data_IF_247313683590
#
_entry.id   IF_247313683590
#
_cell.length_a   1.000
_cell.length_b   1.000
_cell.length_c   1.000
_cell.angle_alpha   90.00
_cell.angle_beta   90.00
_cell.angle_gamma   90.00
#
_symmetry.space_group_name_H-M   'P 1'
#
loop_
_entity.id
_entity.type
_entity.pdbx_description
1 polymer ?
#
# COMPACT_ATOMS: atom_id res chain seq x y z
N UNK A 1 -11.47 5.54 -12.50
CA UNK A 1 -10.34 5.36 -13.38
C UNK A 1 -9.52 6.51 -14.05
N UNK A 2 -8.54 6.56 -13.49
CA UNK A 2 -7.60 7.56 -14.15
C UNK A 2 -6.89 7.16 -15.09
N UNK A 3 -7.09 7.82 -15.96
CA UNK A 3 -6.25 7.62 -17.41
C UNK A 3 -4.95 9.14 -17.14
N UNK A 4 -3.91 8.75 -17.74
CA UNK A 4 -2.87 9.46 -17.54
C UNK A 4 -2.58 9.21 -19.06
N UNK A 5 -2.76 10.02 -19.96
CA UNK A 5 -1.88 10.84 -20.86
C UNK A 5 -0.57 11.45 -20.81
N UNK A 6 -0.01 11.07 -21.70
CA UNK A 6 1.68 12.14 -22.30
C UNK A 6 1.12 13.21 -23.05
N UNK A 7 0.74 14.17 -22.32
CA UNK A 7 0.29 15.49 -23.36
C UNK A 7 1.44 15.94 -24.11
N UNK A 8 2.35 15.62 -23.99
CA UNK A 8 3.60 16.25 -24.65
C UNK A 8 3.71 15.41 -26.03
N UNK A 9 3.74 14.04 -25.44
CA UNK A 9 3.69 13.40 -26.57
C UNK A 9 2.86 13.33 -27.54
N UNK A 10 1.37 13.04 -27.26
CA UNK A 10 0.31 13.56 -28.10
C UNK A 10 0.44 14.57 -29.09
N UNK A 11 0.71 15.95 -28.43
CA UNK A 11 1.16 16.87 -29.57
C UNK A 11 2.25 16.64 -30.34
N UNK A 12 3.57 16.08 -29.99
CA UNK A 12 4.37 15.89 -31.14
C UNK A 12 3.87 14.86 -32.15
N UNK A 13 2.98 13.97 -32.17
CA UNK A 13 2.74 12.88 -32.55
C UNK A 13 0.94 13.65 -33.45
N UNK A 14 0.56 15.01 -33.19
CA UNK A 14 -0.02 15.81 -33.88
C UNK A 14 -1.48 14.66 -33.32
N UNK A 15 -1.71 14.12 -32.47
CA UNK A 15 -2.81 13.31 -31.98
C UNK A 15 -3.86 14.44 -31.15
N UNK A 16 -3.22 15.66 -30.73
CA UNK A 16 -4.12 17.35 -30.47
C UNK A 16 -3.29 18.29 -30.63
N UNK A 17 -3.99 19.29 -30.80
CA UNK A 17 -4.13 20.71 -31.26
C UNK A 17 -2.67 21.16 -30.25
N UNK A 18 -2.20 22.43 -30.30
CA UNK A 18 -1.94 23.17 -29.49
C UNK A 18 -3.18 23.80 -27.96
N UNK A 19 -3.83 24.07 -28.65
CA UNK A 19 -5.15 24.39 -27.62
C UNK A 19 -5.67 23.48 -27.30
N UNK A 20 -5.37 22.28 -27.49
CA UNK A 20 -6.84 21.31 -26.55
C UNK A 20 -4.81 20.83 -25.51
N UNK A 21 -3.67 20.67 -25.85
CA UNK A 21 -2.55 21.09 -25.17
C UNK A 21 -2.98 21.55 -23.89
N UNK A 22 -3.15 23.47 -24.63
CA UNK A 22 -3.17 24.43 -23.52
C UNK A 22 -4.13 23.88 -22.37
N UNK A 23 -5.17 23.51 -23.12
CA UNK A 23 -6.73 23.10 -21.68
C UNK A 23 -6.15 22.11 -21.27
N UNK A 24 -5.67 20.56 -21.85
CA UNK A 24 -5.63 19.76 -21.05
C UNK A 24 -4.29 19.58 -20.16
N UNK A 25 -3.54 20.70 -20.49
CA UNK A 25 -2.63 21.60 -19.72
C UNK A 25 -2.71 22.07 -18.19
N UNK A 26 -3.76 23.26 -18.66
CA UNK A 26 -4.40 23.64 -17.53
C UNK A 26 -5.07 22.53 -16.64
N UNK A 27 -6.07 21.74 -16.96
CA UNK A 27 -6.65 20.77 -16.40
C UNK A 27 -5.93 19.85 -15.26
N UNK A 28 -4.48 19.48 -16.01
CA UNK A 28 -3.64 18.59 -15.49
C UNK A 28 -2.90 19.21 -14.57
N UNK A 29 -2.39 20.68 -14.82
CA UNK A 29 -1.58 21.64 -13.04
C UNK A 29 -2.63 21.51 -11.98
N UNK A 30 -3.64 21.13 -12.20
CA UNK A 30 -4.61 21.31 -10.82
C UNK A 30 -4.22 19.65 -10.17
N UNK A 31 -3.82 18.46 -10.66
CA UNK A 31 -3.56 17.54 -10.10
C UNK A 31 -2.36 16.74 -10.17
N UNK A 32 -1.43 17.48 -10.70
CA UNK A 32 0.01 16.79 -10.93
C UNK A 32 0.96 17.39 -9.90
N UNK A 33 0.79 18.38 -9.03
CA UNK A 33 1.30 18.97 -7.72
C UNK A 33 1.13 18.01 -7.04
N UNK A 34 -0.02 17.04 -7.09
CA UNK A 34 -0.55 16.45 -5.39
C UNK A 34 0.00 15.01 -5.16
N UNK A 35 0.80 14.57 -5.84
CA UNK A 35 1.81 13.21 -5.43
C UNK A 35 2.76 13.83 -3.99
N UNK A 36 3.96 14.55 -4.98
CA UNK A 36 5.04 14.88 -3.78
C UNK A 36 4.35 15.70 -2.76
N UNK A 37 3.44 16.55 -3.36
CA UNK A 37 2.87 17.51 -2.10
C UNK A 37 2.00 16.55 -1.13
N UNK A 38 1.17 15.55 -1.63
CA UNK A 38 0.63 14.72 -0.55
C UNK A 38 1.60 13.58 0.00
N UNK A 39 2.46 13.41 -0.19
CA UNK A 39 4.03 12.93 0.66
C UNK A 39 4.29 13.79 1.65
N UNK A 40 4.41 14.68 1.11
CA UNK A 40 5.33 15.73 2.16
C UNK A 40 4.37 15.87 3.10
N UNK A 41 2.78 16.29 3.15
CA UNK A 41 1.87 16.33 4.04
C UNK A 41 1.74 15.08 4.62
N UNK A 42 1.80 14.09 4.05
CA UNK A 42 1.76 12.78 4.83
C UNK A 42 3.02 12.55 5.85
N UNK A 43 4.38 12.74 5.34
CA UNK A 43 5.72 13.21 6.37
C UNK A 43 5.15 14.25 7.24
N UNK A 44 4.44 15.24 7.13
CA UNK A 44 4.71 16.36 8.05
C UNK A 44 3.39 15.84 9.17
N UNK A 45 2.57 15.72 8.91
CA UNK A 45 1.53 14.93 9.99
C UNK A 45 2.38 14.15 10.61
N UNK A 46 2.82 12.73 10.19
CA UNK A 46 3.11 11.85 10.92
C UNK A 46 4.36 12.56 11.81
N UNK A 47 5.37 13.18 11.18
CA UNK A 47 6.24 13.95 12.28
C UNK A 47 5.95 14.83 13.15
N UNK A 48 4.71 15.62 13.08
CA UNK A 48 3.81 16.29 14.26
C UNK A 48 3.33 15.66 15.16
N UNK A 49 2.66 14.42 14.50
CA UNK A 49 2.00 13.48 16.07
C UNK A 49 3.35 13.24 16.21
N UNK A 50 3.94 12.38 15.95
CA UNK A 50 5.27 11.93 16.23
C UNK A 50 6.11 12.52 17.86
N UNK A 51 6.54 14.06 16.76
CA UNK A 51 7.10 14.99 17.77
C UNK A 51 6.08 15.15 19.17
N UNK A 52 4.43 15.47 18.87
CA UNK A 52 3.81 15.73 20.12
C UNK A 52 3.68 14.46 21.09
N UNK A 53 3.65 13.25 20.29
CA UNK A 53 3.71 12.23 21.29
C UNK A 53 4.82 12.17 22.01
N UNK A 54 6.13 12.14 21.43
CA UNK A 54 7.73 12.62 22.54
C UNK A 54 7.12 13.91 23.75
N UNK A 55 7.02 14.68 23.05
CA UNK A 55 6.78 16.08 24.15
C UNK A 55 5.77 15.92 25.13
N UNK A 56 4.11 14.81 25.17
CA UNK A 56 3.27 15.02 26.00
C UNK A 56 3.89 13.76 27.16
N UNK A 57 4.69 12.69 26.24
CA UNK A 57 4.85 12.16 27.52
C UNK A 57 3.74 11.20 28.44
N UNK A 58 2.62 11.13 28.08
CA UNK A 58 1.75 10.86 28.60
C UNK A 58 0.68 9.94 27.32
N UNK A 59 0.41 9.02 27.80
CA UNK A 59 -0.81 8.55 26.97
C UNK A 59 -1.87 8.48 26.75
N UNK A 60 -2.69 9.14 27.60
CA UNK A 60 -3.95 9.63 28.54
C UNK A 60 -3.55 11.12 27.68
N UNK A 61 -2.60 11.77 27.96
CA UNK A 61 -3.06 13.07 27.30
C UNK A 61 -2.95 12.99 25.71
N UNK A 62 -2.08 12.19 25.32
CA UNK A 62 -2.12 12.24 23.45
C UNK A 62 -3.57 11.74 22.52
N UNK A 63 -3.83 10.74 23.96
CA UNK A 63 -5.69 9.86 23.53
C UNK A 63 -6.58 11.25 23.46
N UNK A 64 -6.79 12.56 24.44
CA UNK A 64 -7.61 13.13 24.18
C UNK A 64 -7.82 13.89 23.59
N UNK A 65 -5.97 14.69 23.15
CA UNK A 65 -5.67 15.53 22.77
C UNK A 65 -6.21 15.23 21.08
N UNK A 66 -5.58 14.02 20.81
CA UNK A 66 -5.27 13.67 19.18
C UNK A 66 -7.15 13.48 19.33
N UNK A 67 -8.12 13.21 20.07
CA UNK A 67 -9.59 12.77 20.25
C UNK A 67 -10.16 14.42 19.58
N UNK A 68 -9.51 15.58 20.67
CA UNK A 68 -10.11 16.84 20.58
C UNK A 68 -9.58 17.26 19.39
N UNK A 69 -8.68 17.08 18.64
CA UNK A 69 -8.32 17.81 17.21
C UNK A 69 -8.88 17.12 15.87
N UNK A 70 -9.27 15.22 16.45
CA UNK A 70 -10.51 15.02 15.32
C UNK A 70 -11.65 15.38 15.70
N UNK A 71 -12.15 15.65 16.90
CA UNK A 71 -13.77 16.60 16.82
C UNK A 71 -13.81 17.46 15.93
N UNK A 72 -12.74 18.74 16.83
CA UNK A 72 -12.27 19.73 15.63
C UNK A 72 -12.53 20.02 13.85
N UNK A 73 -11.73 19.27 13.66
CA UNK A 73 -11.37 18.62 12.15
C UNK A 73 -12.73 18.51 11.00
N UNK A 74 -13.44 17.48 12.01
CA UNK A 74 -14.60 16.97 11.63
C UNK A 74 -16.04 17.84 11.82
N UNK A 75 -15.66 18.81 12.84
CA UNK A 75 -16.79 19.88 12.85
C UNK A 75 -16.41 20.95 12.13
N UNK A 76 -14.92 21.20 11.71
CA UNK A 76 -14.62 22.63 10.69
C UNK A 76 -15.54 22.12 9.36
N UNK A 77 -14.77 20.75 8.84
CA UNK A 77 -15.39 20.33 7.83
C UNK A 77 -16.91 20.20 7.16
N UNK A 78 -17.70 19.85 8.65
CA UNK A 78 -19.11 19.57 7.93
C UNK A 78 -19.59 21.21 8.27
N UNK A 79 -19.12 22.17 8.66
CA UNK A 79 -19.86 23.51 8.63
C UNK A 79 -19.25 24.25 8.13
N UNK A 80 -18.30 24.29 7.70
CA UNK A 80 -17.08 25.31 7.14
C UNK A 80 -15.70 24.76 5.76
N UNK A 81 -16.16 24.06 5.19
CA UNK A 81 -15.56 23.28 4.04
C UNK A 81 -15.12 23.72 3.10
N UNK A 82 -15.61 25.09 2.40
CA UNK A 82 -15.33 26.06 1.36
C UNK A 82 -14.35 27.19 2.02
N UNK A 83 -14.18 27.37 3.74
CA UNK A 83 -13.11 28.42 4.06
C UNK A 83 -11.90 27.64 4.87
N UNK A 84 -12.32 26.44 5.55
CA UNK A 84 -11.46 25.79 6.32
C UNK A 84 -11.39 24.13 6.22
N UNK A 85 -11.75 23.71 4.76
CA UNK A 85 -11.68 22.37 4.47
C UNK A 85 -10.28 21.46 4.72
N UNK A 86 -9.22 22.50 4.55
CA UNK A 86 -7.66 21.74 4.60
C UNK A 86 -7.52 21.61 5.82
N UNK A 87 -7.82 22.58 6.23
CA UNK A 87 -7.22 22.41 8.15
C UNK A 87 -7.59 21.79 8.92
N UNK A 88 -9.15 21.58 8.62
CA UNK A 88 -10.05 20.64 9.27
C UNK A 88 -9.55 18.69 8.60
N UNK A 89 -9.31 18.87 7.54
CA UNK A 89 -8.48 17.59 7.47
C UNK A 89 -7.40 17.03 8.22
N UNK A 90 -6.31 18.45 8.17
CA UNK A 90 -5.25 18.31 8.35
C UNK A 90 -5.43 18.21 9.78
N UNK A 91 -6.19 18.88 10.67
CA UNK A 91 -6.25 18.11 12.09
C UNK A 91 -7.25 17.18 12.53
N UNK A 92 -7.94 16.21 11.55
CA UNK A 92 -8.22 14.79 11.94
C UNK A 92 -7.42 14.05 11.39
N UNK A 93 -6.47 14.51 10.30
CA UNK A 93 -5.81 13.84 10.19
C UNK A 93 -4.40 13.61 11.80
N UNK A 94 -4.20 14.86 11.85
CA UNK A 94 -2.99 14.47 12.81
C UNK A 94 -3.33 14.09 14.76
N UNK A 95 -5.11 14.40 14.65
CA UNK A 95 -5.51 14.20 15.51
C UNK A 95 -5.62 12.73 15.20
N UNK A 96 -6.00 11.97 14.43
CA UNK A 96 -6.25 10.44 14.40
C UNK A 96 -5.04 9.77 14.85
N UNK A 97 -4.15 10.21 14.24
CA UNK A 97 -2.30 10.09 14.59
C UNK A 97 -1.89 9.70 15.56
N UNK A 98 -2.15 10.92 16.17
CA UNK A 98 -1.75 11.44 17.65
C UNK A 98 -2.60 10.40 18.65
N UNK A 99 -4.00 9.74 18.54
CA UNK A 99 -4.75 8.85 19.04
C UNK A 99 -3.98 7.94 19.17
N UNK A 100 -4.42 7.42 18.01
CA UNK A 100 -3.57 6.14 17.56
C UNK A 100 -2.29 5.63 18.43
N UNK A 101 -1.20 7.12 18.30
CA UNK A 101 -0.26 6.14 19.19
C UNK A 101 -0.47 6.51 20.94
N UNK A 102 -1.03 7.41 20.97
CA UNK A 102 -1.57 7.10 22.57
C UNK A 102 -2.05 5.91 22.55
N UNK A 103 -2.94 5.35 22.66
CA UNK A 103 -3.54 4.49 22.55
C UNK A 103 -2.67 3.01 22.24
N UNK A 104 -2.16 2.75 21.12
CA UNK A 104 -0.82 1.64 21.36
C UNK A 104 0.22 2.05 22.41
N UNK A 105 0.51 3.20 23.16
CA UNK A 105 1.29 3.51 23.87
C UNK A 105 0.59 2.97 25.64
N UNK A 106 -0.74 3.04 25.63
CA UNK A 106 -1.55 2.54 26.52
C UNK A 106 -1.60 1.00 26.63
N UNK A 107 -2.10 0.50 25.35
CA UNK A 107 -2.25 -1.23 25.39
C UNK A 107 -0.81 -1.38 25.10
N UNK A 108 0.17 -1.09 25.46
CA UNK A 108 1.28 -1.75 25.10
C UNK A 108 1.77 -2.53 23.97
N UNK A 109 1.14 -1.62 23.04
CA UNK A 109 0.89 -2.53 21.73
C UNK A 109 0.67 -3.93 21.48
N UNK A 110 -0.86 -4.20 22.55
CA UNK A 110 -1.55 -5.36 22.34
C UNK A 110 -2.67 -4.96 21.00
N UNK A 111 -2.80 -6.70 21.15
CA UNK A 111 -4.15 -7.01 19.74
C UNK A 111 -5.35 -6.01 20.04
N UNK A 112 -6.11 -5.27 21.37
CA UNK A 112 -6.99 -4.89 21.81
C UNK A 112 -6.94 -3.42 21.25
N UNK A 113 -5.65 -2.62 21.58
CA UNK A 113 -4.85 -1.67 20.91
C UNK A 113 -4.78 -1.01 19.54
N UNK A 114 -4.41 -2.45 18.87
CA UNK A 114 -4.16 -2.46 17.28
C UNK A 114 -5.43 -2.28 16.59
N UNK A 115 -6.79 -3.32 16.96
CA UNK A 115 -7.69 -3.03 16.55
C UNK A 115 -8.62 -1.76 17.00
N UNK A 116 -8.81 -1.48 17.88
CA UNK A 116 -8.51 0.03 18.82
C UNK A 116 -8.17 1.10 17.45
N UNK A 117 -6.85 0.94 16.80
CA UNK A 117 -6.40 1.93 16.16
C UNK A 117 -6.99 1.81 14.55
N UNK A 118 -7.18 0.68 13.99
CA UNK A 118 -7.37 0.33 12.94
C UNK A 118 -8.86 0.58 12.92
N UNK A 119 -9.75 0.58 14.01
CA UNK A 119 -11.62 1.38 13.63
C UNK A 119 -11.43 2.91 13.62
N UNK A 120 -10.44 3.30 14.75
CA UNK A 120 -10.01 4.54 14.47
C UNK A 120 -9.75 5.44 13.25
N UNK A 121 -8.50 4.64 12.78
CA UNK A 121 -8.26 4.75 11.32
C UNK A 121 -9.15 4.80 10.04
N UNK A 122 -9.81 3.65 10.39
CA UNK A 122 -10.84 3.70 9.85
C UNK A 122 -12.12 4.45 9.18
N UNK A 123 -12.35 4.72 10.52
CA UNK A 123 -13.56 5.89 10.87
C UNK A 123 -13.03 7.66 10.28
N UNK A 124 -12.15 7.76 11.19
CA UNK A 124 -11.38 8.77 10.38
C UNK A 124 -11.09 9.13 8.81
N UNK A 125 -10.50 7.95 8.21
CA UNK A 125 -10.29 7.67 7.16
C UNK A 125 -11.63 7.77 6.39
N UNK A 126 -13.15 7.51 6.36
CA UNK A 126 -13.81 7.50 6.03
C UNK A 126 -14.69 8.77 5.88
N UNK A 127 -14.71 9.36 6.96
CA UNK A 127 -15.21 10.75 7.26
C UNK A 127 -14.08 11.65 6.73
N UNK A 128 -12.69 11.54 6.70
CA UNK A 128 -12.14 12.40 5.90
C UNK A 128 -11.73 12.33 4.51
N UNK A 129 -12.43 11.70 3.83
CA UNK A 129 -11.82 10.61 3.05
C UNK A 129 -10.27 10.83 2.63
N UNK A 130 -9.99 10.42 3.38
CA UNK A 130 -8.24 10.14 3.95
C UNK A 130 -7.75 9.07 3.19
N UNK A 131 -7.13 8.64 2.13
CA UNK A 131 -6.50 7.40 1.71
C UNK A 131 -5.52 6.66 2.74
N UNK A 132 -4.55 8.08 3.47
CA UNK A 132 -3.76 7.68 4.40
C UNK A 132 -4.34 7.28 5.54
N UNK A 133 -4.93 7.30 6.28
CA UNK A 133 -5.77 6.94 7.22
C UNK A 133 -6.37 5.42 6.60
N UNK A 134 -7.20 5.22 5.74
CA UNK A 134 -7.58 4.03 5.26
C UNK A 134 -6.41 3.04 5.14
N UNK A 135 -5.25 3.73 4.51
CA UNK A 135 -4.06 2.36 4.53
C UNK A 135 -3.45 2.37 5.61
N UNK A 136 -3.27 3.44 6.65
CA UNK A 136 -2.95 3.06 8.18
C UNK A 136 -3.54 1.53 8.88
N UNK A 137 -5.22 2.14 8.71
CA UNK A 137 -6.35 0.82 9.49
C UNK A 137 -6.20 -0.70 8.92
N UNK A 138 -5.75 -0.28 7.69
CA UNK A 138 -5.14 -2.10 7.08
C UNK A 138 -3.55 -2.28 7.76
N UNK A 139 -2.75 -1.28 8.06
CA UNK A 139 -1.88 -2.22 8.19
C UNK A 139 -1.69 -1.81 9.63
N UNK A 140 -2.31 -0.92 10.47
CA UNK A 140 -2.70 -1.75 12.20
C UNK A 140 -3.49 -2.78 12.60
N UNK A 141 -4.40 -3.21 11.48
CA UNK A 141 -4.87 -4.38 11.29
C UNK A 141 -3.91 -5.55 11.04
N UNK A 142 -2.57 -5.44 10.79
CA UNK A 142 -2.07 -6.32 10.13
C UNK A 142 -1.21 -6.70 11.56
N UNK A 143 -0.83 -5.79 12.45
CA UNK A 143 -0.15 -5.93 13.89
C UNK A 143 -0.90 -6.92 14.46
N UNK A 144 -2.22 -6.84 14.25
CA UNK A 144 -3.01 -8.00 15.22
C UNK A 144 -2.67 -9.30 14.87
N UNK A 145 -1.98 -9.84 13.97
CA UNK A 145 -1.35 -10.76 13.73
C UNK A 145 0.09 -11.38 13.64
N UNK A 146 0.38 -10.19 14.03
CA UNK A 146 1.65 -10.22 14.75
C UNK A 146 3.02 -9.53 13.00
N UNK A 147 2.22 -8.65 12.51
CA UNK A 147 2.78 -7.60 11.41
C UNK A 147 3.95 -6.73 12.57
N UNK A 148 5.00 -6.36 12.33
CA UNK A 148 5.89 -5.33 12.87
C UNK A 148 7.14 -4.97 12.26
N UNK A 149 7.96 -4.16 12.54
CA UNK A 149 9.39 -3.64 12.32
C UNK A 149 10.06 -3.89 13.60
N UNK A 150 11.23 -4.75 12.71
CA UNK A 150 12.58 -4.98 13.86
C UNK A 150 13.39 -4.01 13.31
N UNK A 151 14.23 -3.69 14.72
CA UNK A 151 15.76 -2.52 13.78
C UNK A 151 17.03 -3.28 14.84
N UNK A 152 17.59 -3.75 14.64
CA UNK A 152 18.77 -4.48 15.16
C UNK A 152 20.23 -4.20 14.60
N UNK A 153 21.33 -3.55 15.07
CA UNK A 153 22.09 -3.57 14.42
C UNK A 153 22.53 -2.97 13.27
N UNK A 154 21.80 -1.63 13.06
CA UNK A 154 21.74 -0.89 11.49
C UNK A 154 20.86 -1.79 10.67
N UNK A 155 20.44 -2.59 11.12
CA UNK A 155 19.22 -3.32 9.90
C UNK A 155 18.20 -3.01 10.08
N UNK A 156 17.18 -3.24 9.25
CA UNK A 156 15.69 -3.07 9.54
C UNK A 156 14.76 -4.11 9.01
N UNK A 157 14.34 -5.15 10.05
CA UNK A 157 13.61 -6.11 9.45
C UNK A 157 12.32 -6.25 9.57
N UNK A 158 11.25 -6.69 8.95
CA UNK A 158 9.81 -6.93 8.72
C UNK A 158 9.58 -8.10 9.00
N UNK A 159 9.27 -8.22 10.28
CA UNK A 159 8.71 -8.93 10.84
C UNK A 159 7.12 -9.58 10.61
N UNK A 160 6.27 -11.08 10.38
CA UNK A 160 5.39 -11.17 10.35
C UNK A 160 4.90 -12.74 11.14
N UNK A 161 4.42 -12.61 12.06
CA UNK A 161 4.79 -13.74 13.38
C UNK A 161 3.68 -15.51 12.62
N UNK A 162 2.46 -14.60 11.88
CA UNK A 162 1.61 -15.54 11.55
C UNK A 162 1.31 -15.64 9.97
N UNK A 163 2.59 -15.72 9.14
CA UNK A 163 2.24 -15.68 7.80
C UNK A 163 1.45 -16.15 7.06
N UNK A 164 0.46 -17.59 7.59
CA UNK A 164 -0.38 -17.99 6.70
C UNK A 164 -1.98 -17.19 7.05
N UNK A 165 -2.02 -16.71 8.53
CA UNK A 165 -3.22 -15.83 8.99
C UNK A 165 -3.48 -14.67 8.29
N UNK A 166 -2.15 -13.89 7.82
CA UNK A 166 -2.00 -12.64 7.01
C UNK A 166 -2.18 -12.90 5.65
N UNK A 167 -1.57 -14.22 4.98
CA UNK A 167 -1.78 -14.59 3.58
C UNK A 167 -3.31 -14.11 3.66
N UNK A 168 -4.07 -15.20 4.08
CA UNK A 168 -5.54 -15.86 4.18
C UNK A 168 -6.50 -14.48 4.73
N UNK A 169 -6.73 -13.82 5.62
CA UNK A 169 -7.08 -12.42 6.55
C UNK A 169 -6.93 -11.47 5.09
N UNK A 170 -5.75 -11.06 4.75
CA UNK A 170 -5.99 -10.00 3.82
C UNK A 170 -6.21 -10.50 2.32
N UNK A 171 -5.88 -11.20 1.73
CA UNK A 171 -6.47 -11.80 0.81
C UNK A 171 -8.09 -11.65 0.98
N UNK A 172 -8.92 -12.24 1.73
CA UNK A 172 -10.02 -12.30 1.82
C UNK A 172 -10.62 -10.77 2.21
N UNK A 173 -9.98 -10.04 2.96
CA UNK A 173 -10.18 -8.41 3.05
C UNK A 173 -9.99 -7.92 1.60
N UNK A 174 -8.67 -8.15 0.85
CA UNK A 174 -8.45 -7.17 -0.18
C UNK A 174 -9.26 -8.02 -1.57
N UNK A 175 -10.26 -8.74 -1.51
CA UNK A 175 -11.56 -9.48 -1.76
C UNK A 175 -12.75 -8.60 -2.25
N UNK A 176 -13.06 -8.86 -0.36
CA UNK A 176 -14.01 -7.88 -0.10
C UNK A 176 -14.24 -6.27 0.29
N UNK A 177 -13.09 -6.14 0.21
CA UNK A 177 -13.34 -4.29 -0.16
C UNK A 177 -13.11 -3.74 -1.85
N UNK A 178 -12.64 -4.62 -2.75
CA UNK A 178 -12.75 -4.96 -3.90
C UNK A 178 -14.24 -5.06 -4.86
N UNK A 179 -14.49 -5.97 -4.07
CA UNK A 179 -16.39 -6.19 -4.06
C UNK A 179 -17.09 -5.48 -3.52
N UNK A 180 -16.77 -4.30 -2.10
CA UNK A 180 -17.23 -3.38 -1.88
C UNK A 180 -17.08 -1.97 -2.85
N UNK A 181 -15.96 -2.21 -3.42
CA UNK A 181 -15.57 -0.96 -4.60
C UNK A 181 -16.18 -0.84 -5.38
N UNK A 182 -16.99 -1.93 -6.22
CA UNK A 182 -18.13 -1.95 -7.26
C UNK A 182 -19.58 -1.48 -7.03
N UNK A 183 -19.97 -0.74 -5.81
CA UNK A 183 -20.88 -0.60 -5.33
C UNK A 183 -21.11 0.73 -4.66
N UNK A 184 -19.29 1.25 -4.35
CA UNK A 184 -19.87 2.40 -3.74
C UNK A 184 -19.93 3.76 -4.45
N UNK A 185 -20.30 4.62 -4.09
CA UNK A 185 -19.78 5.96 -4.70
C UNK A 185 -18.37 6.40 -5.09
N UNK A 186 -17.94 6.99 -6.02
CA UNK A 186 -16.57 7.61 -6.73
C UNK A 186 -15.63 7.64 -5.05
N UNK A 187 -15.93 8.54 -4.35
CA UNK A 187 -15.38 9.27 -3.47
C UNK A 187 -15.03 7.79 -2.13
N UNK A 188 -15.59 7.02 -2.20
CA UNK A 188 -15.68 5.94 -1.04
C UNK A 188 -14.89 4.73 -1.83
N UNK A 189 -15.76 4.26 -3.16
CA UNK A 189 -14.78 3.29 -4.08
C UNK A 189 -13.13 3.81 -3.91
N UNK A 190 -12.62 5.16 -4.15
CA UNK A 190 -11.40 5.30 -3.96
C UNK A 190 -10.95 4.45 -2.76
N UNK A 191 -11.29 5.18 -1.53
CA UNK A 191 -10.79 4.42 -0.32
C UNK A 191 -10.74 2.72 0.03
N UNK A 192 -11.82 2.03 -0.56
CA UNK A 192 -12.06 0.57 -0.50
C UNK A 192 -11.12 -0.09 -1.39
N UNK A 193 -10.78 0.63 -2.53
CA UNK A 193 -9.71 0.17 -3.56
C UNK A 193 -8.58 0.43 -2.80
N UNK A 194 -8.07 1.36 -2.08
CA UNK A 194 -6.70 1.68 -0.80
C UNK A 194 -6.53 0.42 -0.10
N UNK A 195 -7.70 0.25 0.58
CA UNK A 195 -7.75 -0.57 1.75
C UNK A 195 -7.29 -2.23 0.54
N UNK A 196 -8.57 -2.28 -0.29
CA UNK A 196 -7.77 -3.06 -0.75
C UNK A 196 -6.80 -3.95 -1.44
N UNK A 197 -6.09 -2.42 -1.94
CA UNK A 197 -4.30 -2.78 -2.34
C UNK A 197 -3.47 -2.99 -1.36
N UNK A 198 -3.59 -2.30 0.03
CA UNK A 198 -2.73 -2.68 1.29
C UNK A 198 -2.61 -3.41 1.57
N UNK A 199 -4.36 -4.38 1.66
CA UNK A 199 -4.45 -5.54 2.53
C UNK A 199 -3.59 -6.77 1.10
N UNK A 200 -3.89 -6.43 -0.32
CA UNK A 200 -2.87 -7.53 -1.30
C UNK A 200 -1.65 -7.44 -1.19
N UNK A 201 -0.76 -5.92 -0.89
CA UNK A 201 0.30 -5.75 -0.05
C UNK A 201 0.94 -6.64 1.04
N UNK A 202 0.02 -6.27 2.04
CA UNK A 202 0.28 -7.14 2.66
C UNK A 202 0.29 -8.68 2.75
N UNK A 203 -0.73 -9.57 1.67
CA UNK A 203 -0.36 -10.95 1.15
C UNK A 203 1.00 -11.13 0.96
N UNK A 204 1.54 -10.25 0.17
CA UNK A 204 2.81 -10.63 -0.22
C UNK A 204 4.21 -10.57 0.73
N UNK A 205 3.85 -9.50 1.83
CA UNK A 205 4.53 -10.11 2.90
C UNK A 205 4.59 -11.06 3.91
N UNK A 206 3.03 -11.51 4.27
CA UNK A 206 2.97 -12.49 4.45
C UNK A 206 3.68 -14.14 3.80
N UNK A 207 3.45 -13.96 2.26
CA UNK A 207 4.01 -14.88 1.69
C UNK A 207 5.49 -14.85 1.52
N UNK A 208 6.08 -14.26 1.51
CA UNK A 208 7.70 -13.38 1.65
C UNK A 208 8.35 -14.29 2.86
N UNK A 209 7.87 -13.72 4.11
CA UNK A 209 8.44 -13.97 5.51
C UNK A 209 7.98 -15.65 5.81
N UNK A 210 7.07 -16.41 5.23
CA UNK A 210 6.29 -17.74 5.00
C UNK A 210 7.57 -18.58 4.09
N UNK A 211 7.94 -17.69 3.21
CA UNK A 211 8.98 -18.60 2.11
C UNK A 211 10.38 -18.84 2.81
N UNK A 212 10.42 -18.08 3.85
CA UNK A 212 12.05 -17.95 4.93
C UNK A 212 11.67 -19.18 5.85
N UNK A 213 10.68 -18.67 6.45
CA UNK A 213 10.74 -19.54 8.02
C UNK A 213 9.67 -20.46 8.36
N UNK A 214 8.67 -20.51 7.03
CA UNK A 214 7.28 -21.24 7.40
C UNK A 214 6.56 -20.85 8.65
N UNK A 215 5.29 -21.39 9.11
CA UNK A 215 4.63 -21.05 10.00
C UNK A 215 4.27 -21.69 10.88
N UNK A 216 4.35 -21.50 12.41
CA UNK A 216 3.51 -22.25 13.57
C UNK A 216 2.62 -22.10 13.55
N UNK A 217 1.32 -22.66 12.88
CA UNK A 217 0.10 -22.51 13.14
C UNK A 217 -0.49 -22.20 14.85
N UNK A 218 -1.05 -21.62 14.70
CA UNK A 218 -2.36 -21.74 15.81
C UNK A 218 -1.23 -20.86 17.22
N UNK A 219 -0.34 -20.60 16.97
CA UNK A 219 0.47 -19.77 17.89
C UNK A 219 0.63 -18.34 17.87
N UNK A 220 0.66 -17.94 19.52
CA UNK A 220 -0.12 -16.42 19.71
C UNK A 220 0.78 -15.50 18.97
N UNK A 221 0.65 -14.22 18.48
CA UNK A 221 1.40 -13.53 17.84
C UNK A 221 2.93 -12.92 18.48
N UNK A 222 3.10 -13.31 19.42
CA UNK A 222 4.55 -12.87 20.49
C UNK A 222 5.37 -14.10 20.34
N UNK A 223 5.09 -14.82 19.47
CA UNK A 223 5.70 -16.19 19.74
C UNK A 223 7.05 -15.82 18.66
N UNK A 224 8.25 -16.27 18.91
CA UNK A 224 9.23 -16.18 17.72
C UNK A 224 9.53 -17.45 16.89
N UNK A 225 9.11 -18.34 17.55
CA UNK A 225 9.59 -20.00 17.06
C UNK A 225 8.41 -20.51 15.93
N UNK A 226 8.88 -20.33 14.50
CA UNK A 226 8.47 -21.20 13.49
C UNK A 226 8.46 -22.48 13.16
N UNK A 227 9.01 -23.19 13.90
CA UNK A 227 9.21 -24.91 14.26
C UNK A 227 8.76 -25.65 15.14
N UNK A 228 7.50 -25.18 15.47
CA UNK A 228 7.26 -26.05 16.90
C UNK A 228 5.56 -25.82 16.47
N UNK A 229 4.75 -26.89 17.19
CA UNK A 229 3.85 -27.40 17.09
C UNK A 229 3.42 -27.77 15.23
N UNK A 230 1.62 -27.65 15.21
CA UNK A 230 1.27 -27.44 13.60
C UNK A 230 2.12 -26.82 12.70
N UNK A 231 3.69 -27.16 12.10
CA UNK A 231 3.91 -26.18 11.66
C UNK A 231 3.53 -26.58 9.42
N UNK A 232 3.25 -25.36 9.00
CA UNK A 232 3.44 -25.26 7.70
C UNK A 232 4.89 -24.83 6.84
N UNK A 233 5.13 -25.86 6.73
CA UNK A 233 6.42 -25.57 5.66
C UNK A 233 6.85 -24.24 4.72
N UNK A 234 8.19 -23.95 4.61
CA UNK A 234 8.67 -22.86 4.30
C UNK A 234 8.30 -23.10 2.80
N UNK A 235 8.34 -24.51 2.30
CA UNK A 235 8.15 -24.45 0.86
C UNK A 235 6.82 -24.64 0.50
N UNK A 236 5.64 -24.79 1.09
CA UNK A 236 4.45 -24.14 0.43
C UNK A 236 4.41 -22.85 0.34
N UNK A 237 4.76 -22.23 1.16
CA UNK A 237 4.70 -20.66 0.96
C UNK A 237 5.50 -20.50 -0.30
N UNK A 238 6.73 -20.93 -0.73
CA UNK A 238 7.82 -20.95 -2.05
C UNK A 238 6.66 -20.98 -3.24
N UNK A 239 6.12 -22.12 -2.99
CA UNK A 239 5.34 -22.80 -4.40
C UNK A 239 4.10 -21.89 -5.04
N UNK A 240 3.52 -21.97 -2.94
CA UNK A 240 2.31 -21.21 -3.36
C UNK A 240 2.40 -20.32 -3.75
N UNK A 241 3.27 -18.93 -3.14
CA UNK A 241 3.29 -17.73 -3.91
C UNK A 241 4.12 -17.85 -5.45
N UNK A 242 4.73 -18.79 -5.60
CA UNK A 242 4.94 -18.42 -7.11
C UNK A 242 3.84 -19.10 -7.89
N UNK A 243 3.09 -19.67 -7.75
CA UNK A 243 1.60 -19.90 -8.19
C UNK A 243 0.66 -19.27 -8.26
N UNK A 244 0.88 -18.15 -7.03
CA UNK A 244 -0.22 -17.21 -6.60
C UNK A 244 0.23 -15.89 -7.78
N UNK A 245 1.34 -15.25 -7.93
CA UNK A 245 2.07 -14.55 -8.52
C UNK A 245 2.02 -14.86 -9.99
N UNK A 246 2.42 -15.78 -10.45
CA UNK A 246 2.33 -16.55 -12.04
C UNK A 246 0.26 -15.95 -12.45
N UNK A 247 -0.99 -17.24 -11.58
CA UNK A 247 -2.10 -17.30 -12.03
C UNK A 247 -2.20 -15.67 -11.95
N UNK A 248 -2.33 -15.08 -10.77
CA UNK A 248 -2.67 -13.69 -10.96
C UNK A 248 -2.09 -12.73 -11.52
N UNK A 249 -1.10 -12.66 -12.35
CA UNK A 249 -0.15 -11.44 -13.35
C UNK A 249 -0.56 -12.04 -14.66
N UNK A 250 -1.15 -13.58 -14.84
CA UNK A 250 -1.60 -13.80 -15.98
C UNK A 250 -2.91 -13.16 -16.33
N UNK A 251 -3.95 -13.49 -15.22
CA UNK A 251 -5.18 -12.93 -15.48
C UNK A 251 -5.09 -11.25 -15.37
N UNK A 252 -4.28 -10.56 -14.51
CA UNK A 252 -3.86 -8.82 -14.45
C UNK A 252 -3.88 -8.57 -15.86
N UNK A 253 -2.92 -9.39 -16.63
CA UNK A 253 -2.25 -8.96 -17.90
C UNK A 253 -3.71 -9.02 -18.74
N UNK A 254 -4.96 -10.49 -19.02
CA UNK A 254 -5.25 -10.64 -19.59
C UNK A 254 -6.68 -9.31 -19.27
N UNK A 255 -6.66 -8.89 -17.93
CA UNK A 255 -8.15 -8.08 -17.83
C UNK A 255 -7.38 -6.51 -17.91
N UNK A 256 -6.34 -6.30 -18.31
CA UNK A 256 -5.58 -5.35 -18.20
C UNK A 256 -5.43 -4.32 -16.82
N UNK A 257 -5.18 -5.07 -15.74
CA UNK A 257 -5.04 -4.15 -14.78
C UNK A 257 -3.61 -4.16 -14.24
N UNK A 258 -3.22 -3.04 -14.61
CA UNK A 258 -1.68 -2.84 -14.64
C UNK A 258 -1.06 -2.40 -13.48
N UNK A 259 -1.72 -1.88 -12.55
CA UNK A 259 -1.36 -1.92 -10.79
C UNK A 259 -0.93 -3.13 -10.42
N UNK A 260 -2.02 -4.12 -10.73
CA UNK A 260 -1.67 -5.40 -10.04
C UNK A 260 -0.44 -6.24 -11.08
N UNK A 261 -0.50 -5.99 -12.33
CA UNK A 261 0.84 -6.67 -13.24
C UNK A 261 1.96 -6.05 -12.46
N UNK A 262 2.14 -4.93 -11.66
CA UNK A 262 3.19 -3.70 -11.26
C UNK A 262 3.59 -4.35 -9.97
N UNK A 263 2.82 -4.87 -8.99
CA UNK A 263 3.19 -5.20 -7.96
C UNK A 263 3.33 -6.42 -7.58
N UNK A 264 2.73 -7.18 -8.94
CA UNK A 264 2.82 -8.83 -8.84
C UNK A 264 4.49 -9.18 -9.51
N UNK A 265 4.88 -7.95 -10.13
CA UNK A 265 6.80 -8.04 -10.88
C UNK A 265 7.29 -7.83 -10.16
N UNK A 266 7.21 -6.64 -9.05
CA UNK A 266 8.15 -6.28 -8.33
C UNK A 266 8.14 -7.43 -6.85
N UNK A 267 6.91 -8.19 -6.30
CA UNK A 267 7.13 -9.38 -5.39
C UNK A 267 7.85 -10.35 -6.16
N UNK A 268 7.39 -10.73 -7.35
CA UNK A 268 8.22 -11.82 -8.39
C UNK A 268 9.40 -11.85 -8.32
N UNK A 269 10.05 -10.47 -8.74
CA UNK A 269 11.46 -9.65 -8.70
C UNK A 269 11.99 -10.37 -6.86
N UNK A 270 11.26 -9.96 -5.99
CA UNK A 270 11.29 -10.33 -4.15
C UNK A 270 11.59 -11.63 -4.05
N UNK A 271 10.41 -12.27 -4.67
CA UNK A 271 10.09 -13.55 -4.30
C UNK A 271 11.40 -14.61 -5.13
N UNK A 272 11.85 -14.17 -6.08
CA UNK A 272 12.79 -14.55 -6.96
C UNK A 272 14.17 -14.60 -6.57
N UNK A 273 14.46 -12.91 -5.83
CA UNK A 273 16.27 -12.67 -5.36
C UNK A 273 16.10 -13.76 -4.07
N UNK A 274 14.87 -13.80 -3.28
CA UNK A 274 14.87 -14.27 -1.94
C UNK A 274 15.31 -16.05 -1.78
N UNK A 275 14.79 -16.59 -3.00
CA UNK A 275 14.78 -17.55 -3.02
C UNK A 275 16.14 -17.97 -3.90
N UNK A 276 16.45 -17.14 -4.33
CA UNK A 276 17.97 -17.17 -5.39
C UNK A 276 19.49 -17.25 -4.33
N UNK A 277 19.07 -16.73 -3.61
CA UNK A 277 19.98 -16.15 -2.57
C UNK A 277 20.15 -17.02 -1.53
N UNK A 278 18.85 -17.78 -0.71
CA UNK A 278 19.10 -18.57 0.06
C UNK A 278 19.57 -19.68 -0.38
N UNK A 279 19.30 -20.01 -1.63
CA UNK A 279 19.86 -21.74 -2.48
C UNK A 279 20.94 -21.45 -2.97
N UNK A 280 21.77 -20.50 -2.89
CA UNK A 280 22.76 -20.03 -4.08
C UNK A 280 23.89 -19.70 -2.96
N UNK A 281 23.77 -18.45 -1.87
CA UNK A 281 24.17 -17.68 -1.11
C UNK A 281 24.96 -16.52 -1.89
N UNK A 282 25.19 -15.81 -1.45
CA UNK A 282 25.77 -14.57 -1.91
C UNK A 282 27.18 -14.09 -2.54
N UNK A 283 27.63 -15.19 -2.91
CA UNK A 283 28.85 -15.10 -3.87
C UNK A 283 29.15 -13.89 -4.75
N UNK A 284 30.26 -13.58 -4.86
CA UNK A 284 30.63 -12.46 -6.54
C UNK A 284 29.63 -12.62 -7.37
N UNK A 285 29.85 -14.42 -7.81
CA UNK A 285 29.34 -14.80 -9.36
C UNK A 285 27.65 -14.43 -8.70
N UNK A 286 26.91 -15.06 -8.13
CA UNK A 286 25.41 -14.97 -7.61
C UNK A 286 24.92 -13.77 -7.69
N UNK A 287 25.73 -13.08 -6.87
CA UNK A 287 25.03 -11.31 -7.33
C UNK A 287 25.25 -10.95 -8.33
N UNK A 288 26.33 -10.79 -9.54
CA UNK A 288 26.14 -10.39 -10.59
C UNK A 288 25.32 -11.23 -11.36
N UNK A 289 24.75 -12.87 -11.07
CA UNK A 289 23.54 -13.26 -12.21
C UNK A 289 22.67 -12.43 -11.87
N UNK A 290 22.39 -12.19 -10.50
CA UNK A 290 21.12 -11.88 -9.78
C UNK A 290 21.16 -10.37 -10.36
N UNK A 291 22.18 -9.58 -10.62
CA UNK A 291 21.96 -8.43 -11.37
C UNK A 291 21.77 -8.33 -12.68
N UNK A 292 21.99 -8.93 -13.31
CA UNK A 292 21.91 -9.13 -14.60
C UNK A 292 20.34 -9.60 -15.22
N UNK A 293 20.06 -10.61 -13.77
CA UNK A 293 18.51 -10.98 -13.89
C UNK A 293 17.79 -9.69 -13.85
N UNK A 294 17.89 -8.81 -12.57
CA UNK A 294 17.25 -7.40 -12.51
C UNK A 294 16.97 -6.57 -13.34
N UNK A 295 17.76 -6.16 -14.31
CA UNK A 295 18.26 -5.66 -15.60
C UNK A 295 17.14 -5.72 -16.75
N UNK A 296 17.30 -7.44 -16.92
CA UNK A 296 16.41 -8.04 -18.03
C UNK A 296 14.59 -7.62 -17.16
N UNK A 297 14.73 -8.14 -15.96
CA UNK A 297 13.01 -8.19 -15.34
C UNK A 297 13.02 -6.46 -15.99
N UNK A 298 13.66 -5.19 -15.70
CA UNK A 298 13.57 -4.20 -15.56
C UNK A 298 12.97 -4.06 -17.00
N UNK A 299 13.60 -4.34 -18.13
CA UNK A 299 13.71 -4.92 -19.46
C UNK A 299 12.19 -4.55 -19.90
N UNK A 300 11.89 -5.97 -19.70
CA UNK A 300 10.82 -6.38 -19.50
C UNK A 300 9.61 -5.56 -19.15
N UNK A 301 9.61 -5.58 -18.20
CA UNK A 301 8.57 -4.39 -17.20
C UNK A 301 8.64 -3.01 -18.61
N UNK A 302 9.66 -2.55 -18.42
CA UNK A 302 9.88 -1.17 -19.60
C UNK A 302 8.49 -1.29 -20.88
N UNK A 303 9.20 -2.31 -21.45
CA UNK A 303 8.48 -2.87 -22.76
C UNK A 303 7.34 -3.70 -22.67
N UNK A 304 6.58 -3.76 -21.46
CA UNK A 304 5.31 -4.25 -21.21
C UNK A 304 4.42 -3.03 -21.12
N UNK A 305 4.99 -1.77 -20.40
CA UNK A 305 4.35 -1.20 -20.04
C UNK A 305 4.47 0.15 -21.33
N UNK A 306 5.02 0.10 -22.40
CA UNK A 306 5.30 0.79 -23.55
C UNK A 306 4.24 0.33 -24.20
N UNK A 307 4.25 -1.25 -24.57
CA UNK A 307 2.58 -1.77 -25.24
C UNK A 307 1.45 -1.57 -24.79
N UNK A 308 1.39 -1.18 -23.53
CA UNK A 308 0.31 -1.13 -22.78
C UNK A 308 -0.60 -0.02 -23.87
N UNK A 309 -1.92 -0.82 -24.37
CA UNK A 309 -2.85 0.08 -24.95
C UNK A 309 -4.43 -0.19 -24.44
N UNK A 310 -4.63 0.98 -23.62
CA UNK A 310 -5.88 0.85 -22.96
C UNK A 310 -6.80 0.21 -23.78
N UNK A 311 -7.99 -0.67 -23.08
CA UNK A 311 -9.13 -1.08 -23.36
C UNK A 311 -10.00 -0.01 -24.30
N UNK A 312 -10.09 -0.14 -25.58
CA UNK A 312 -10.93 0.86 -26.71
C UNK A 312 -10.02 1.89 -27.20
N UNK A 313 -8.71 1.80 -27.49
CA UNK A 313 -7.78 2.02 -28.49
C UNK A 313 -7.78 1.70 -29.48
N UNK A 314 -8.41 2.40 -30.54
CA UNK A 314 -8.70 2.11 -31.91
C UNK A 314 -7.33 1.55 -32.57
N UNK A 315 -7.72 0.48 -33.48
CA UNK A 315 -6.07 0.00 -34.23
C UNK A 315 -5.82 0.63 -35.25
N UNK A 316 -4.15 1.38 -34.86
CA UNK A 316 -3.52 2.12 -35.69
C UNK A 316 -3.85 1.74 -36.99
N UNK A 317 -4.18 2.65 -37.61
CA UNK A 317 -4.55 2.63 -39.14
C UNK A 317 -3.59 2.31 -39.86
N UNK A 318 -2.82 1.63 -40.59
CA UNK A 318 -1.73 1.22 -40.96
C UNK A 318 -1.17 2.48 -41.93
N UNK A 319 -0.14 2.85 -41.39
CA UNK A 319 0.83 4.06 -41.71
C UNK A 319 0.24 4.13 -43.21
N UNK A 320 -0.85 5.11 -44.01
CA UNK A 320 -0.86 5.92 -45.39
C UNK A 320 0.34 5.97 -46.02
N UNK A 321 0.73 5.10 -46.80
CA UNK A 321 2.35 5.48 -47.56
C UNK A 321 1.80 6.76 -48.68
N UNK A 322 2.22 7.74 -48.13
CA UNK A 322 2.27 8.86 -48.93
C UNK A 322 3.70 9.17 -49.49
#
# INVERSE_FOLDING_TARGET
MKVVLDIDKLLLDNDITESEYARLKALAAKDTGSLAFNILIGFGVIATAAGALALLRSAPASIVLGVALSLAGVSLRARYIRQWGVLGAILLLVGSILAAGGIIIRTEGGTSGFLAVTVLCLAGGILARSSLLVAMAALALSATVGAATAYDHAMYGLVIRQPSVTVLLFGLLSWLAYRLSLRLATDYQRLAIIFARTSLFLVNLGFWVGSLWGDSLWRGRDVWDFNSGTVVPSWVFVVGWAVGLIATGVWAVRVNRRWVVNLLAVFGAVHFYTQYFERLGASPSTILGSGLAALGIAVAIVRYNARFKPPGALPEEAPVLR
#
